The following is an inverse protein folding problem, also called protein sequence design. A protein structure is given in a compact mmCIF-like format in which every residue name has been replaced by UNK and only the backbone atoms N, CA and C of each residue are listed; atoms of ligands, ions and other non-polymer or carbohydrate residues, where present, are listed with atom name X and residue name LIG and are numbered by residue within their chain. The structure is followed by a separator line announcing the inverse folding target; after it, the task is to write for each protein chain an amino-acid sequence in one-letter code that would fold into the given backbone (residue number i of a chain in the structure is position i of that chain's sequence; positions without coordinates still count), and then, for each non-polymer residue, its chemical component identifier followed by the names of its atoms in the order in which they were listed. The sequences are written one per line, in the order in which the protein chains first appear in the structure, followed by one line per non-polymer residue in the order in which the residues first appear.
data_IF_739755723625
#
_entry.id   IF_739755723625
#
_cell.length_a   1.000
_cell.length_b   1.000
_cell.length_c   1.000
_cell.angle_alpha   90.00
_cell.angle_beta   90.00
_cell.angle_gamma   90.00
#
_symmetry.space_group_name_H-M   'P 1'
#
loop_
_entity.id
_entity.type
_entity.pdbx_description
1 polymer ?
#
# COMPACT_ATOMS: atom_id res chain seq x y z
N UNK A 1 20.33 22.46 -9.92
CA UNK A 1 19.70 22.20 -10.89
C UNK A 1 18.42 21.49 -11.56
N UNK A 2 17.49 22.31 -11.62
CA UNK A 2 16.38 21.30 -11.45
C UNK A 2 16.03 20.62 -13.13
N UNK A 3 15.30 19.52 -12.96
CA UNK A 3 15.35 18.54 -14.72
C UNK A 3 14.67 19.75 -15.13
N UNK A 4 15.16 19.91 -16.82
CA UNK A 4 15.00 20.50 -17.36
C UNK A 4 13.59 19.83 -18.39
N UNK A 5 12.49 20.94 -18.62
CA UNK A 5 11.07 20.69 -18.80
C UNK A 5 11.36 19.99 -20.54
N UNK A 6 10.92 18.52 -20.59
CA UNK A 6 10.68 18.29 -21.61
C UNK A 6 10.95 16.68 -21.90
N UNK A 7 11.95 16.44 -20.95
CA UNK A 7 12.62 14.88 -20.78
C UNK A 7 11.78 13.91 -19.84
N UNK A 8 10.26 13.47 -20.22
CA UNK A 8 10.05 12.89 -19.28
C UNK A 8 9.77 10.98 -19.67
N UNK A 9 10.23 10.61 -19.44
CA UNK A 9 10.75 9.29 -19.55
C UNK A 9 9.26 8.41 -18.79
N UNK A 10 8.03 7.80 -19.54
CA UNK A 10 7.15 6.92 -19.05
C UNK A 10 7.80 5.53 -19.12
N UNK A 11 7.46 5.41 -18.11
CA UNK A 11 8.15 3.37 -17.87
C UNK A 11 6.59 3.05 -17.69
N UNK A 12 5.83 2.45 -18.58
CA UNK A 12 4.82 1.82 -18.49
C UNK A 12 5.92 -0.01 -17.81
N UNK A 13 4.96 -0.30 -16.71
CA UNK A 13 4.80 -1.35 -15.68
C UNK A 13 4.84 -2.69 -16.98
N UNK A 14 6.04 -3.39 -16.89
CA UNK A 14 6.05 -4.91 -18.05
C UNK A 14 6.22 -5.95 -16.97
N UNK A 15 4.35 -6.46 -17.18
CA UNK A 15 5.34 -8.01 -16.17
C UNK A 15 5.52 -8.97 -16.92
N UNK A 16 7.29 -9.48 -16.70
CA UNK A 16 7.82 -10.11 -17.53
C UNK A 16 7.35 -11.92 -17.48
N UNK A 17 7.00 -12.22 -16.30
CA UNK A 17 6.68 -13.48 -15.76
C UNK A 17 5.68 -13.55 -14.53
N UNK A 18 4.89 -14.63 -14.26
CA UNK A 18 4.54 -15.08 -13.20
C UNK A 18 5.46 -15.79 -12.00
N UNK A 19 5.57 -15.59 -11.10
CA UNK A 19 6.37 -16.16 -9.80
C UNK A 19 5.59 -16.36 -9.09
N UNK A 20 4.57 -16.22 -8.58
CA UNK A 20 4.11 -16.33 -8.12
C UNK A 20 2.48 -17.51 -8.10
N UNK A 21 1.76 -18.35 -7.76
CA UNK A 21 0.33 -19.23 -8.26
C UNK A 21 -0.32 -18.00 -7.55
N UNK A 22 -1.84 -17.61 -8.13
CA UNK A 22 -2.42 -16.91 -7.37
C UNK A 22 -2.84 -17.05 -5.97
N UNK A 23 -3.26 -18.63 -5.96
CA UNK A 23 -3.44 -19.35 -4.52
C UNK A 23 -2.71 -18.44 -3.72
N UNK A 24 -1.32 -19.67 -4.04
CA UNK A 24 -0.16 -18.73 -3.02
C UNK A 24 -0.56 -17.42 -2.45
N UNK A 25 -0.42 -16.39 -3.41
CA UNK A 25 -0.46 -14.96 -3.03
C UNK A 25 -1.66 -14.83 -2.66
N UNK A 26 -2.98 -15.09 -2.47
CA UNK A 26 -4.13 -14.92 -1.76
C UNK A 26 -3.87 -15.44 0.14
N UNK A 27 -3.72 -16.53 0.00
CA UNK A 27 -3.12 -17.19 1.27
C UNK A 27 -2.02 -15.90 2.13
N UNK A 28 -0.92 -15.70 1.47
CA UNK A 28 0.18 -14.97 2.16
C UNK A 28 -0.82 -13.40 2.53
N UNK A 29 -1.24 -13.03 1.51
CA UNK A 29 -2.16 -11.57 1.72
C UNK A 29 -3.07 -11.62 2.77
N UNK A 30 -3.65 -13.01 3.02
CA UNK A 30 -4.66 -13.03 4.53
C UNK A 30 -3.39 -12.76 5.57
N UNK A 31 -2.75 -13.99 5.55
CA UNK A 31 -1.14 -13.68 6.49
C UNK A 31 -0.61 -12.27 7.06
N UNK A 32 -0.31 -11.63 5.96
CA UNK A 32 -0.31 -9.99 6.05
C UNK A 32 -1.31 -8.81 6.19
N UNK A 33 -2.85 -9.25 6.20
CA UNK A 33 -3.94 -8.49 6.45
C UNK A 33 -3.77 -8.53 8.15
N UNK A 34 -2.81 -9.83 9.03
CA UNK A 34 -2.83 -10.29 10.46
C UNK A 34 -2.14 -8.90 10.81
N UNK A 35 -1.43 -8.62 10.21
CA UNK A 35 0.12 -7.97 10.89
C UNK A 35 -0.40 -6.06 11.41
N UNK A 36 -1.47 -5.75 10.45
CA UNK A 36 -1.97 -4.73 10.74
C UNK A 36 -3.39 -4.68 11.70
N UNK A 37 -3.65 -6.09 11.98
CA UNK A 37 -4.52 -5.69 13.10
C UNK A 37 -4.88 -5.98 14.69
N UNK A 38 -5.64 -6.11 15.58
CA UNK A 38 -5.31 -5.88 17.10
C UNK A 38 -4.28 -7.49 17.26
N UNK A 39 -3.22 -7.21 18.02
CA UNK A 39 -2.22 -7.98 18.51
C UNK A 39 -0.99 -8.20 17.27
N UNK A 40 -1.44 -7.74 15.80
CA UNK A 40 -0.45 -7.77 14.59
C UNK A 40 0.83 -6.93 15.42
N UNK A 41 1.56 -6.88 14.53
CA UNK A 41 3.20 -6.22 14.62
C UNK A 41 2.99 -4.68 13.71
N UNK A 42 2.18 -4.22 13.61
CA UNK A 42 2.02 -2.96 13.05
C UNK A 42 0.33 -2.54 13.29
N UNK A 43 -0.02 -2.07 14.42
CA UNK A 43 -2.01 -1.80 14.32
C UNK A 43 -1.72 -0.26 13.67
N UNK A 44 -0.92 0.37 14.17
CA UNK A 44 -0.74 1.65 13.90
C UNK A 44 -0.25 1.92 11.97
N UNK A 45 -0.70 0.75 11.05
CA UNK A 45 -0.83 1.08 9.73
C UNK A 45 -1.55 1.11 9.54
N UNK A 46 -3.19 0.77 10.39
CA UNK A 46 -4.21 0.84 9.78
C UNK A 46 -4.97 2.26 9.06
N UNK A 47 -5.60 1.67 8.05
CA UNK A 47 -6.47 3.23 7.30
C UNK A 47 -7.70 2.75 7.19
N UNK A 48 -8.55 3.52 7.99
CA UNK A 48 -10.07 3.54 7.74
C UNK A 48 -10.77 3.54 6.85
N UNK A 49 -11.25 2.54 6.87
CA UNK A 49 -12.28 2.10 5.27
C UNK A 49 -11.56 0.98 4.62
N UNK A 50 -10.37 0.46 4.96
CA UNK A 50 -10.05 -0.06 3.91
C UNK A 50 -8.77 -1.24 4.61
N UNK A 51 -8.60 -2.36 3.84
CA UNK A 51 -7.74 -3.44 4.63
C UNK A 51 -6.47 -3.52 4.33
N UNK A 52 -5.41 -3.46 5.38
CA UNK A 52 -4.22 -3.55 4.98
C UNK A 52 -3.21 -4.59 4.57
N UNK A 53 -2.54 -5.23 3.34
CA UNK A 53 -1.54 -5.90 3.71
C UNK A 53 -0.53 -4.94 4.34
N UNK A 54 0.63 -5.72 5.23
CA UNK A 54 1.82 -5.30 4.71
C UNK A 54 2.68 -6.35 5.92
N UNK A 55 4.02 -6.02 6.15
CA UNK A 55 4.95 -6.35 6.83
C UNK A 55 6.08 -5.26 7.82
N UNK A 56 6.24 -5.74 8.76
CA UNK A 56 7.21 -4.36 9.79
C UNK A 56 8.61 -5.55 9.16
N UNK A 57 9.53 -4.03 9.16
CA UNK A 57 11.47 -4.70 8.95
C UNK A 57 11.76 -3.67 10.24
N UNK A 58 13.29 -4.37 10.61
CA UNK A 58 14.40 -4.01 11.69
C UNK A 58 15.05 -4.63 11.65
N UNK A 59 16.11 -3.63 10.79
CA UNK A 59 17.87 -4.30 10.57
C UNK A 59 18.93 -3.40 11.47
N UNK A 60 18.71 -3.91 11.97
CA UNK A 60 20.47 -3.88 13.07
C UNK A 60 21.45 -3.61 12.38
N UNK A 61 21.87 -2.06 12.71
CA UNK A 61 23.38 -1.91 11.59
C UNK A 61 24.46 -2.28 11.68
N UNK A 62 25.49 -2.47 10.96
CA UNK A 62 27.07 -3.22 10.86
C UNK A 62 27.71 -2.03 11.15
N UNK A 63 28.46 -1.99 12.11
CA UNK A 63 29.56 -0.94 12.19
C UNK A 63 30.94 -1.73 11.00
N UNK A 64 31.52 -1.56 10.38
CA UNK A 64 33.03 -1.94 9.67
C UNK A 64 33.96 -1.45 10.91
N UNK A 65 35.16 -2.15 11.23
CA UNK A 65 36.49 -1.55 11.69
C UNK A 65 37.55 -2.95 11.04
N UNK A 66 38.93 -2.30 11.21
CA UNK A 66 40.17 -2.63 11.13
C UNK A 66 40.27 -3.58 12.16
N UNK A 67 41.50 -4.62 11.98
CA UNK A 67 42.41 -5.60 13.41
C UNK A 67 43.10 -6.05 12.66
N UNK A 68 44.47 -6.08 12.72
CA UNK A 68 45.65 -6.30 12.37
C UNK A 68 45.19 -6.34 10.32
N UNK A 69 44.83 -5.77 9.98
CA UNK A 69 44.77 -5.66 8.52
C UNK A 69 43.57 -6.15 8.10
N UNK A 70 42.73 -6.61 8.41
CA UNK A 70 41.58 -7.45 8.34
C UNK A 70 39.83 -6.59 8.86
N UNK A 71 39.02 -6.50 7.90
CA UNK A 71 37.72 -5.99 8.30
C UNK A 71 37.24 -7.34 9.11
N UNK A 72 36.23 -6.37 9.86
CA UNK A 72 35.68 -7.00 11.07
C UNK A 72 34.77 -6.33 10.86
N UNK A 73 33.25 -6.97 10.90
CA UNK A 73 32.04 -5.97 11.61
C UNK A 73 31.46 -6.55 13.08
N UNK A 74 30.58 -5.38 13.62
CA UNK A 74 30.13 -5.73 14.79
C UNK A 74 28.65 -4.92 14.54
N UNK A 75 27.68 -5.41 15.57
CA UNK A 75 26.44 -4.98 15.21
C UNK A 75 26.74 -3.94 16.20
N UNK A 76 25.75 -2.38 15.79
CA UNK A 76 25.68 -1.46 17.06
C UNK A 76 24.35 -1.46 17.37
N UNK A 77 24.23 -0.15 18.24
CA UNK A 77 22.77 0.13 18.44
C UNK A 77 22.12 0.89 17.63
N UNK A 78 22.06 0.68 16.22
CA UNK A 78 21.56 1.68 15.50
C UNK A 78 20.76 1.05 14.29
N UNK A 79 19.70 0.98 13.99
CA UNK A 79 18.45 0.98 13.69
C UNK A 79 18.01 1.62 11.87
N UNK A 80 17.69 0.19 11.19
CA UNK A 80 16.56 0.74 9.85
C UNK A 80 15.61 0.14 9.98
N UNK A 81 14.74 0.88 10.26
CA UNK A 81 13.15 0.67 10.92
C UNK A 81 12.24 0.36 9.68
N UNK A 82 11.50 -0.52 9.01
CA UNK A 82 10.64 -0.23 7.41
C UNK A 82 9.24 -0.64 8.20
N UNK A 83 8.44 -0.17 7.14
CA UNK A 83 6.72 -0.77 6.57
C UNK A 83 6.83 -0.83 5.53
N UNK A 84 6.56 -2.33 4.73
CA UNK A 84 6.04 -2.62 3.60
C UNK A 84 4.47 -3.01 3.73
N UNK A 85 3.59 -2.27 2.66
CA UNK A 85 2.74 -2.81 2.67
C UNK A 85 1.72 -2.48 1.08
N UNK A 86 0.49 -2.95 0.94
CA UNK A 86 -0.48 -2.56 -0.16
C UNK A 86 -1.70 -2.41 0.37
N UNK A 87 -2.60 -1.35 -0.73
CA UNK A 87 -3.89 -0.85 0.33
C UNK A 87 -4.55 -0.48 -1.52
N UNK A 88 -6.23 -1.22 -1.68
CA UNK A 88 -6.76 -2.17 -0.53
C UNK A 88 -5.86 -3.50 -0.53
N UNK A 89 -6.04 -4.13 0.46
CA UNK A 89 -5.50 -5.40 0.57
C UNK A 89 -5.59 -6.47 -0.51
N UNK A 90 -7.30 -6.36 -0.87
CA UNK A 90 -7.81 -7.44 -1.92
C UNK A 90 -7.80 -7.04 -3.16
N UNK A 91 -7.52 -5.70 -3.78
CA UNK A 91 -7.17 -5.14 -4.82
C UNK A 91 -6.26 -4.06 -4.99
N UNK A 92 -5.06 -4.25 -4.88
CA UNK A 92 -4.10 -3.30 -4.32
C UNK A 92 -4.11 -2.26 -5.56
N UNK A 93 -4.29 -0.38 -4.64
CA UNK A 93 -4.11 0.28 -5.87
C UNK A 93 -2.40 0.51 -6.16
N UNK A 94 -1.64 0.50 -4.63
CA UNK A 94 -0.45 0.60 -4.69
C UNK A 94 0.30 -0.07 -3.28
N UNK A 95 1.50 -0.37 -3.71
CA UNK A 95 2.34 -0.80 -2.57
C UNK A 95 3.31 0.46 -2.38
N UNK A 96 3.17 0.49 -1.06
CA UNK A 96 4.35 1.72 -0.35
C UNK A 96 5.38 0.74 0.55
N UNK A 97 6.89 1.29 0.61
CA UNK A 97 7.55 1.36 1.69
C UNK A 97 7.82 2.65 2.36
N UNK A 98 7.84 2.41 3.72
CA UNK A 98 8.41 3.47 4.42
C UNK A 98 9.59 2.83 5.33
N UNK A 99 11.10 3.76 5.20
CA UNK A 99 11.76 3.61 5.40
C UNK A 99 12.69 4.56 6.57
N UNK A 100 12.92 4.29 7.54
CA UNK A 100 13.04 5.73 8.70
C UNK A 100 14.80 4.82 9.08
N UNK A 101 15.67 5.48 9.15
CA UNK A 101 16.84 5.14 9.39
C UNK A 101 17.47 6.21 10.43
N UNK A 102 18.23 6.08 11.36
CA UNK A 102 18.55 5.70 12.83
C UNK A 102 17.42 7.15 13.83
N UNK A 103 16.01 6.53 13.70
CA UNK A 103 15.67 7.47 14.60
C UNK A 103 15.64 7.49 16.11
N UNK A 104 15.75 9.17 16.23
CA UNK A 104 15.80 9.66 17.61
C UNK A 104 15.01 9.43 18.74
N UNK A 105 13.84 9.22 18.16
CA UNK A 105 12.59 9.21 19.17
C UNK A 105 11.85 8.30 18.41
N UNK A 106 10.69 7.38 19.69
CA UNK A 106 10.02 6.49 19.34
C UNK A 106 10.37 5.28 19.03
N UNK A 107 11.07 4.57 19.54
CA UNK A 107 11.78 3.21 19.26
C UNK A 107 12.69 3.22 18.49
N UNK A 108 12.78 1.78 17.93
CA UNK A 108 13.34 1.29 16.82
C UNK A 108 12.66 0.28 15.80
N UNK A 109 11.25 0.23 16.19
CA UNK A 109 10.62 -1.08 15.56
C UNK A 109 9.57 -0.46 14.66
N UNK A 110 9.51 -1.35 13.40
CA UNK A 110 8.98 -0.77 12.50
C UNK A 110 7.60 -0.73 12.15
N UNK A 111 6.74 -1.10 13.13
CA UNK A 111 5.45 -0.91 13.36
C UNK A 111 5.23 0.31 14.50
N UNK A 112 6.37 0.39 14.92
CA UNK A 112 5.83 1.85 15.95
C UNK A 112 6.46 3.30 14.98
N UNK A 113 7.53 3.18 14.27
CA UNK A 113 8.02 3.98 13.77
C UNK A 113 7.85 4.43 12.00
N UNK A 114 7.50 3.26 11.64
CA UNK A 114 7.40 3.67 9.86
C UNK A 114 5.70 3.48 9.91
N UNK A 115 5.01 2.30 10.66
CA UNK A 115 3.26 1.96 10.28
C UNK A 115 2.43 3.54 9.94
N UNK A 116 2.68 4.37 11.56
CA UNK A 116 1.98 5.60 11.63
C UNK A 116 2.03 6.39 10.44
N UNK A 117 3.51 6.50 9.94
CA UNK A 117 3.80 7.21 8.42
C UNK A 117 3.26 6.75 7.30
N UNK A 118 3.34 5.30 7.13
CA UNK A 118 2.48 4.62 6.19
C UNK A 118 1.11 5.01 6.12
N UNK A 119 0.41 4.98 7.42
CA UNK A 119 -1.26 4.85 7.45
C UNK A 119 -1.59 6.58 6.94
N UNK A 120 -0.84 7.56 7.98
CA UNK A 120 -1.33 8.40 7.04
C UNK A 120 -0.54 9.41 5.28
N UNK A 121 0.20 8.53 5.03
CA UNK A 121 0.35 8.77 3.07
C UNK A 121 -0.53 7.72 2.31
N UNK A 122 -1.06 6.85 2.97
CA UNK A 122 -1.86 5.38 2.13
C UNK A 122 -3.03 6.54 2.37
N UNK A 123 -3.35 7.11 3.22
CA UNK A 123 -4.88 7.87 3.49
C UNK A 123 -5.13 8.66 2.44
N UNK A 124 -4.04 9.66 2.38
CA UNK A 124 -4.39 10.47 1.28
C UNK A 124 -3.90 10.23 -0.06
N UNK A 125 -3.04 9.40 -0.36
CA UNK A 125 -2.85 8.73 -1.94
C UNK A 125 -4.17 8.15 -2.10
N UNK A 126 -4.98 7.36 -1.59
CA UNK A 126 -6.08 6.50 -1.31
C UNK A 126 -7.41 7.69 -2.15
N UNK A 127 -7.09 8.90 -1.23
CA UNK A 127 -7.91 9.47 -1.57
C UNK A 127 -8.14 10.69 -3.07
N UNK A 128 -6.70 10.95 -3.54
CA UNK A 128 -6.11 11.31 -4.18
C UNK A 128 -6.44 10.45 -5.45
N UNK A 129 -6.44 9.37 -5.82
CA UNK A 129 -6.20 8.41 -6.46
C UNK A 129 -8.31 7.91 -6.60
N UNK A 130 -9.07 8.77 -5.69
CA UNK A 130 -10.24 8.18 -5.58
C UNK A 130 -10.79 7.04 -5.44
N UNK A 131 -10.17 6.21 -4.68
CA UNK A 131 -10.16 4.96 -4.49
C UNK A 131 -11.09 4.82 -3.25
N UNK A 132 -12.03 4.00 -3.47
CA UNK A 132 -13.27 4.20 -2.56
C UNK A 132 -13.28 3.13 -1.60
N UNK A 133 -13.79 3.15 -0.05
CA UNK A 133 -13.50 2.44 0.38
C UNK A 133 -14.24 1.32 0.63
N UNK A 134 -13.39 -0.02 1.20
CA UNK A 134 -14.65 -1.45 0.78
C UNK A 134 -15.42 -1.37 1.99
N UNK A 135 -16.69 -1.25 1.58
CA UNK A 135 -18.06 -1.32 2.04
C UNK A 135 -19.26 -0.09 1.99
N UNK A 136 -18.55 1.04 1.16
CA UNK A 136 -19.52 1.99 1.09
C UNK A 136 -20.21 1.67 -0.08
N UNK A 137 -21.80 1.62 -0.20
CA UNK A 137 -21.69 1.93 -1.27
C UNK A 137 -21.37 3.16 -2.55
N UNK A 138 -21.32 3.20 -3.21
CA UNK A 138 -21.18 4.46 -4.21
C UNK A 138 -22.06 4.96 -4.24
N UNK A 139 -22.38 6.29 -3.25
CA UNK A 139 -23.52 6.97 -3.26
C UNK A 139 -23.30 8.09 -4.73
N UNK A 140 -23.92 7.79 -5.60
CA UNK A 140 -23.78 9.03 -7.27
C UNK A 140 -23.09 10.34 -6.49
N UNK A 141 -22.55 10.49 -7.26
CA UNK A 141 -21.74 11.73 -7.22
C UNK A 141 -23.32 12.42 -7.98
N UNK A 142 -23.81 13.96 -7.42
CA UNK A 142 -24.56 14.52 -7.70
C UNK A 142 -24.02 15.04 -9.51
N UNK A 143 -24.38 14.46 -10.21
CA UNK A 143 -24.19 14.79 -11.60
C UNK A 143 -24.01 14.01 -12.45
N UNK A 144 -24.48 12.55 -12.50
CA UNK A 144 -24.40 11.81 -13.75
C UNK A 144 -26.11 12.27 -14.11
N UNK A 145 -26.11 11.95 -15.60
CA UNK A 145 -27.62 11.96 -16.24
C UNK A 145 -28.05 10.68 -15.74
N UNK A 146 -29.34 10.21 -15.26
CA UNK A 146 -30.29 9.25 -15.23
C UNK A 146 -30.34 8.75 -16.95
N UNK A 147 -30.06 7.36 -17.04
CA UNK A 147 -30.44 6.45 -17.68
C UNK A 147 -31.99 6.60 -17.72
N UNK A 148 -33.22 7.34 -17.99
CA UNK A 148 -34.29 7.07 -18.04
C UNK A 148 -34.67 7.48 -19.55
N UNK A 149 -34.93 6.61 -20.61
CA UNK A 149 -35.31 6.91 -21.62
C UNK A 149 -35.17 5.70 -22.22
N UNK A 150 -35.81 4.78 -21.80
CA UNK A 150 -36.51 3.31 -22.71
C UNK A 150 -37.50 2.28 -21.64
N UNK A 151 -38.33 3.14 -21.94
CA UNK A 151 -39.96 2.08 -21.69
C UNK A 151 -40.68 3.28 -22.49
N UNK A 152 -41.01 3.28 -23.74
CA UNK A 152 -42.40 3.81 -24.40
C UNK A 152 -42.30 3.52 -25.77
N UNK A 153 -43.62 2.25 -26.06
CA UNK A 153 -43.31 1.93 -26.97
C UNK A 153 -43.29 0.43 -27.37
N UNK A 154 -44.35 -0.41 -27.50
CA UNK A 154 -44.72 -1.52 -27.82
C UNK A 154 -46.32 -1.64 -27.22
N UNK A 155 -47.19 -1.00 -27.50
CA UNK A 155 -48.61 -1.67 -27.47
C UNK A 155 -49.61 -0.57 -28.29
N UNK A 156 -49.81 -1.80 -29.41
CA UNK A 156 -50.88 -1.53 -30.26
C UNK A 156 -50.67 -1.99 -31.76
N UNK A 157 -51.46 -3.02 -32.01
CA UNK A 157 -52.01 -3.52 -33.08
C UNK A 157 -52.33 -5.01 -32.98
N UNK A 158 -53.76 -5.52 -32.56
CA UNK A 158 -54.93 -6.17 -32.73
C UNK A 158 -55.92 -5.93 -32.94
N UNK A 159 -56.23 -5.86 -34.30
CA UNK A 159 -57.47 -6.10 -34.77
C UNK A 159 -57.69 -6.14 -36.42
N UNK A 160 -58.07 -7.13 -37.08
CA UNK A 160 -58.43 -7.89 -38.11
C UNK A 160 -58.07 -8.54 -38.53
#
# INVERSE_FOLDING_TARGET
VGPEPGNSQCFFPRAKRRCVRPHAARQVTQALKLVTEEGGTAPKAVVLGYKVAGKTGTAQKVERYQVNGRWRGRYVNRYVSNFIGYVPADDPAFVLLVVADETSRGGHYGGTVAAPTFSRIAEKTLRYLQVAPAGEPVSRLPGSPSSEAEHLGADSHQLR
#
